data_IF_282668040643
#
_entry.id   IF_282668040643
#
_cell.length_a   1.000
_cell.length_b   1.000
_cell.length_c   1.000
_cell.angle_alpha   90.00
_cell.angle_beta   90.00
_cell.angle_gamma   90.00
#
_symmetry.space_group_name_H-M   'P 1'
#
loop_
_entity.id
_entity.type
_entity.pdbx_description
1 polymer ?
#
# COMPACT_ATOMS: atom_id res chain seq x y z
N UNK A 1 5.63 20.29 -16.26
CA UNK A 1 6.21 18.92 -15.24
C UNK A 1 5.31 17.64 -15.61
N UNK A 2 5.48 16.43 -15.83
CA UNK A 2 4.64 15.73 -15.88
C UNK A 2 4.97 14.40 -14.45
N UNK A 3 3.51 14.80 -13.91
CA UNK A 3 3.79 13.92 -12.25
C UNK A 3 3.44 12.56 -11.72
N UNK A 4 2.98 12.01 -13.29
CA UNK A 4 2.77 10.39 -13.40
C UNK A 4 4.44 9.85 -12.96
N UNK A 5 5.36 10.20 -13.87
CA UNK A 5 6.57 9.28 -13.65
C UNK A 5 7.40 9.57 -12.36
N UNK A 6 7.00 10.42 -11.65
CA UNK A 6 7.79 10.65 -10.90
C UNK A 6 7.29 9.37 -9.30
N UNK A 7 6.39 9.32 -9.33
CA UNK A 7 5.59 8.47 -8.27
C UNK A 7 5.90 6.68 -8.81
N UNK A 8 6.18 6.40 -9.92
CA UNK A 8 6.46 5.04 -10.58
C UNK A 8 7.54 4.84 -10.65
N UNK A 9 8.38 5.85 -10.73
CA UNK A 9 10.02 5.62 -10.34
C UNK A 9 10.49 5.75 -9.08
N UNK A 10 9.23 6.82 -8.07
CA UNK A 10 9.79 6.12 -6.61
C UNK A 10 9.65 4.49 -5.93
N UNK A 11 8.32 4.25 -6.61
CA UNK A 11 7.87 3.03 -6.29
C UNK A 11 8.80 2.00 -7.02
N UNK A 12 9.44 1.93 -7.70
CA UNK A 12 10.47 1.21 -8.84
C UNK A 12 12.21 1.03 -7.55
N UNK A 13 11.93 2.39 -7.40
CA UNK A 13 13.57 2.45 -6.39
C UNK A 13 13.46 1.41 -4.90
N UNK A 14 11.78 1.88 -4.45
CA UNK A 14 11.44 1.40 -2.90
C UNK A 14 11.22 -0.13 -3.29
N UNK A 15 11.04 -0.46 -4.33
CA UNK A 15 10.77 -2.02 -4.79
C UNK A 15 12.01 -2.64 -5.01
N UNK A 16 12.94 -2.05 -5.58
CA UNK A 16 14.94 -2.56 -5.37
C UNK A 16 15.46 -2.08 -4.23
N UNK A 17 14.97 -1.76 -3.38
CA UNK A 17 15.49 -1.54 -2.09
C UNK A 17 14.52 -2.54 -1.03
N UNK A 18 13.75 -3.11 -1.66
CA UNK A 18 13.11 -4.00 -0.61
C UNK A 18 12.13 -3.69 0.46
N UNK A 19 11.73 -2.83 0.28
CA UNK A 19 10.75 -1.51 0.90
C UNK A 19 9.13 -1.75 0.46
N UNK A 20 9.06 -2.16 -0.43
CA UNK A 20 7.28 -2.85 -0.91
C UNK A 20 6.85 -4.22 0.28
N UNK A 21 5.37 -3.91 0.41
CA UNK A 21 5.11 -4.96 0.88
C UNK A 21 3.83 -4.83 0.15
N UNK A 22 3.72 -6.22 -0.71
CA UNK A 22 2.59 -6.70 -1.64
C UNK A 22 1.52 -7.69 -1.20
N UNK A 23 0.25 -7.82 -1.45
CA UNK A 23 -0.82 -9.08 -0.85
C UNK A 23 -1.32 -8.62 -0.01
N UNK A 24 -2.89 -8.91 0.31
CA UNK A 24 -3.67 -8.36 1.16
C UNK A 24 -3.41 -8.55 2.50
N UNK A 25 -2.90 -10.02 3.16
CA UNK A 25 -2.32 -10.44 4.00
C UNK A 25 -1.73 -9.85 4.75
N UNK A 26 -0.04 -9.30 3.94
CA UNK A 26 0.96 -9.24 4.60
C UNK A 26 0.58 -7.64 4.23
N UNK A 27 0.08 -6.96 3.51
CA UNK A 27 0.06 -5.22 4.14
C UNK A 27 -0.69 -5.27 5.18
N UNK A 28 -1.85 -6.28 5.26
CA UNK A 28 -2.71 -5.92 6.96
C UNK A 28 -1.38 -6.11 8.05
N UNK A 29 -0.50 -7.50 8.46
CA UNK A 29 -0.04 -7.98 9.01
C UNK A 29 1.33 -6.71 9.36
N UNK A 30 1.84 -5.84 8.24
CA UNK A 30 2.89 -4.55 8.45
C UNK A 30 2.16 -3.88 8.68
N UNK A 31 1.02 -3.47 8.59
CA UNK A 31 0.00 -1.77 9.20
C UNK A 31 -0.13 -2.18 10.85
N UNK A 32 -0.67 -3.60 11.03
CA UNK A 32 -0.68 -3.69 12.31
C UNK A 32 0.22 -3.51 13.05
N UNK A 33 1.49 -3.82 12.79
CA UNK A 33 2.99 -3.97 13.10
C UNK A 33 3.28 -2.54 13.18
N UNK A 34 2.57 -1.26 12.83
CA UNK A 34 2.88 -0.11 12.71
C UNK A 34 4.25 0.16 11.49
N UNK A 35 4.34 -0.83 10.41
CA UNK A 35 5.70 -1.24 9.81
C UNK A 35 5.37 -0.43 8.34
N UNK A 36 3.78 -0.42 7.88
CA UNK A 36 3.38 0.50 6.57
C UNK A 36 3.23 1.89 7.25
N UNK A 37 3.67 2.92 6.27
CA UNK A 37 3.67 3.91 6.16
C UNK A 37 2.16 4.22 5.22
N UNK A 38 2.75 3.79 4.12
CA UNK A 38 1.47 4.20 3.27
C UNK A 38 1.07 2.78 2.33
N UNK A 39 -0.23 3.26 2.33
CA UNK A 39 -0.64 1.84 1.98
C UNK A 39 -1.58 2.05 0.43
N UNK A 40 -1.49 1.90 -0.31
CA UNK A 40 -2.45 2.07 -1.73
C UNK A 40 -2.60 1.20 -1.96
N UNK A 41 -4.49 1.15 -2.31
CA UNK A 41 -5.34 0.19 -2.97
C UNK A 41 -6.09 0.80 -4.53
N UNK A 42 -6.13 -0.26 -5.11
CA UNK A 42 -6.22 0.24 -6.60
C UNK A 42 -7.97 0.34 -6.69
N UNK A 43 -7.96 1.21 -7.41
CA UNK A 43 -9.43 1.87 -7.66
C UNK A 43 -10.68 1.27 -7.83
N UNK A 44 -10.45 0.31 -8.91
CA UNK A 44 -11.34 -1.17 -9.34
C UNK A 44 -11.17 -2.55 -8.31
N UNK A 45 -10.51 -1.78 -7.20
CA UNK A 45 -10.55 -3.11 -5.95
C UNK A 45 -12.23 -3.64 -5.57
N UNK A 46 -12.10 -4.69 -5.49
CA UNK A 46 -13.55 -4.88 -4.82
C UNK A 46 -14.07 -4.23 -3.60
N UNK A 47 -15.59 -4.33 -3.39
CA UNK A 47 -15.71 -3.42 -2.28
C UNK A 47 -15.28 -4.43 -0.83
N UNK A 48 -15.06 -5.54 -0.91
CA UNK A 48 -15.13 -6.69 0.11
C UNK A 48 -13.56 -6.05 0.59
N UNK A 49 -12.71 -5.95 -0.90
CA UNK A 49 -10.73 -5.53 -0.44
C UNK A 49 -10.80 -4.27 0.17
N UNK A 50 -11.53 -3.43 -0.05
CA UNK A 50 -11.51 -1.64 0.53
C UNK A 50 -11.82 -1.61 2.00
N UNK A 51 -13.27 -2.85 2.04
CA UNK A 51 -13.76 -2.52 3.52
C UNK A 51 -12.34 -3.03 4.43
N UNK A 52 -12.12 -4.08 4.16
CA UNK A 52 -10.95 -5.00 4.91
C UNK A 52 -9.89 -3.99 5.48
N UNK A 53 -9.14 -3.49 4.26
CA UNK A 53 -7.77 -2.49 4.28
C UNK A 53 -8.41 -1.53 5.05
N UNK A 54 -8.86 -0.88 4.74
CA UNK A 54 -9.96 0.33 5.71
C UNK A 54 -10.04 0.29 6.91
N UNK A 55 -10.67 -0.70 7.94
CA UNK A 55 -11.00 -0.98 9.22
C UNK A 55 -9.91 -1.27 9.17
N UNK A 56 -8.67 -1.54 9.32
CA UNK A 56 -7.26 -1.96 9.75
C UNK A 56 -6.68 -0.58 9.39
N UNK A 57 -6.31 0.28 8.86
CA UNK A 57 -6.25 1.09 8.79
C UNK A 57 -6.39 2.61 9.59
N UNK A 58 -7.79 2.43 9.98
CA UNK A 58 -8.19 3.62 10.95
C UNK A 58 -8.22 3.53 11.74
N UNK A 59 -7.26 2.30 12.82
CA UNK A 59 -7.31 2.11 14.01
C UNK A 59 -5.66 2.16 14.68
N UNK A 60 -5.10 2.88 13.74
CA UNK A 60 -3.68 4.00 14.45
C UNK A 60 -4.29 5.08 14.24
#
# INVERSE_FOLDING_TARGET
MQTSDNVLSTLGMAMRAGMITAGEEFVIADARKSKAKLVIIATDASERTQKKIDRQMYFL
#
